data_IF_172478410837
#
_entry.id   IF_172478410837
#
_cell.length_a   1.000
_cell.length_b   1.000
_cell.length_c   1.000
_cell.angle_alpha   90.00
_cell.angle_beta   90.00
_cell.angle_gamma   90.00
#
_symmetry.space_group_name_H-M   'P 1'
#
loop_
_entity.id
_entity.type
_entity.pdbx_description
1 polymer ?
#
# COMPACT_ATOMS: atom_id res chain seq x y z
N UNK A 1 -19.52 -4.49 9.70
CA UNK A 1 -18.13 -4.62 9.39
C UNK A 1 -17.10 -4.75 10.69
N UNK A 2 -16.73 -3.49 11.69
CA UNK A 2 -15.88 -3.62 12.40
C UNK A 2 -16.03 -4.48 13.55
N UNK A 3 -17.60 -5.14 13.64
CA UNK A 3 -17.64 -6.86 14.24
C UNK A 3 -16.99 -7.67 13.85
N UNK A 4 -17.06 -8.18 12.15
CA UNK A 4 -16.28 -8.99 11.28
C UNK A 4 -15.08 -8.87 11.85
N UNK A 5 -14.52 -7.75 11.22
CA UNK A 5 -13.09 -7.46 11.28
C UNK A 5 -12.37 -7.74 12.81
N UNK A 6 -12.91 -7.35 13.89
CA UNK A 6 -12.47 -7.81 15.09
C UNK A 6 -12.81 -8.59 15.54
N UNK A 7 -13.67 -9.94 15.23
CA UNK A 7 -13.31 -11.77 14.84
C UNK A 7 -12.26 -12.52 14.11
N UNK A 8 -11.78 -11.61 13.32
CA UNK A 8 -10.60 -12.05 12.61
C UNK A 8 -9.46 -11.61 12.85
N UNK A 9 -9.20 -10.92 14.01
CA UNK A 9 -7.90 -10.33 14.76
C UNK A 9 -7.47 -9.10 13.26
N UNK A 10 -7.91 -8.68 12.86
CA UNK A 10 -7.82 -7.41 11.99
C UNK A 10 -7.20 -6.51 12.66
N UNK A 11 -6.09 -5.95 13.08
CA UNK A 11 -5.72 -4.73 13.84
C UNK A 11 -4.34 -3.74 12.60
N UNK A 12 -4.37 -4.16 11.39
CA UNK A 12 -3.41 -3.41 11.06
C UNK A 12 -4.46 -2.63 9.28
N UNK A 13 -4.55 -1.20 9.23
CA UNK A 13 -5.48 -1.15 7.92
C UNK A 13 -4.67 0.29 8.04
N UNK A 14 -4.47 0.21 6.14
CA UNK A 14 -4.06 1.07 5.35
C UNK A 14 -5.51 2.39 5.52
N UNK A 15 -5.13 3.56 5.25
CA UNK A 15 -6.23 4.60 4.98
C UNK A 15 -5.92 5.49 4.48
N UNK A 16 -6.31 6.15 3.20
CA UNK A 16 -5.57 7.23 2.33
C UNK A 16 -6.67 8.47 2.82
N UNK A 17 -5.85 9.32 2.85
CA UNK A 17 -6.57 11.31 2.65
C UNK A 17 -5.74 11.68 1.71
N UNK A 18 -6.59 12.76 0.75
CA UNK A 18 -5.53 13.60 -0.48
C UNK A 18 -5.60 14.82 -0.30
N UNK A 19 -5.10 14.81 1.39
CA UNK A 19 -5.04 16.52 1.72
C UNK A 19 -6.27 16.53 2.83
N UNK A 20 -6.35 17.79 2.79
CA UNK A 20 -7.47 18.17 4.14
C UNK A 20 -9.32 18.20 3.35
N UNK A 21 -10.00 18.48 4.01
CA UNK A 21 -11.30 18.39 3.57
C UNK A 21 -11.72 18.90 2.56
N UNK A 22 -11.49 19.92 2.04
CA UNK A 22 -11.70 20.67 0.65
C UNK A 22 -10.87 19.45 -0.13
N UNK A 23 -9.25 19.91 -0.41
CA UNK A 23 -8.97 18.84 -1.40
C UNK A 23 -9.18 17.51 -1.90
N UNK A 24 -9.18 16.15 -0.48
CA UNK A 24 -9.77 15.28 -0.61
C UNK A 24 -11.09 15.54 -1.33
N UNK A 25 -12.32 16.05 -0.85
CA UNK A 25 -13.74 15.72 -1.53
C UNK A 25 -14.00 16.30 -2.81
N UNK A 26 -12.46 17.19 -3.39
CA UNK A 26 -11.75 17.21 -4.77
C UNK A 26 -11.91 16.49 -5.71
N UNK A 27 -11.29 16.01 -5.29
CA UNK A 27 -11.27 14.64 -6.51
C UNK A 27 -11.67 12.99 -5.84
N UNK A 28 -11.77 12.80 -4.56
CA UNK A 28 -12.48 11.67 -3.89
C UNK A 28 -14.13 11.73 -3.54
N UNK A 29 -14.97 12.84 -4.85
CA UNK A 29 -16.27 12.90 -4.51
C UNK A 29 -17.33 11.16 -5.32
N UNK A 30 -17.99 11.08 -4.81
CA UNK A 30 -19.16 10.37 -5.36
C UNK A 30 -20.52 11.13 -5.61
N UNK A 31 -21.36 10.51 -6.38
CA UNK A 31 -22.72 11.26 -6.32
C UNK A 31 -23.85 10.92 -5.17
N UNK A 32 -23.54 9.83 -4.50
CA UNK A 32 -23.85 9.69 -2.93
C UNK A 32 -23.59 10.10 -1.82
N UNK A 33 -22.44 11.17 -2.09
CA UNK A 33 -21.31 10.90 -1.02
C UNK A 33 -20.90 12.43 -1.13
N UNK A 34 -20.79 13.42 -1.15
CA UNK A 34 -20.06 14.80 -0.95
C UNK A 34 -19.16 15.11 -0.42
N UNK A 35 -19.10 14.08 1.07
CA UNK A 35 -18.15 14.51 2.34
C UNK A 35 -17.58 13.08 2.70
N UNK A 36 -16.35 12.56 1.49
CA UNK A 36 -15.93 11.69 1.82
C UNK A 36 -14.91 11.96 3.00
N UNK A 37 -14.24 12.96 2.95
CA UNK A 37 -13.65 12.94 4.14
C UNK A 37 -13.77 12.80 5.30
N UNK A 38 -14.85 13.35 5.88
CA UNK A 38 -16.04 13.06 7.64
C UNK A 38 -15.80 11.93 7.36
N UNK A 39 -16.86 11.42 6.81
CA UNK A 39 -16.79 10.04 6.61
C UNK A 39 -15.89 9.50 6.85
N UNK A 40 -15.04 9.07 5.91
CA UNK A 40 -13.15 8.46 6.19
C UNK A 40 -12.66 8.86 7.76
N UNK A 41 -12.50 9.94 8.17
CA UNK A 41 -12.37 10.66 9.50
C UNK A 41 -13.31 10.01 10.88
N UNK A 42 -14.25 10.18 10.66
CA UNK A 42 -14.88 9.17 11.69
C UNK A 42 -15.59 7.57 11.59
N UNK A 43 -14.80 7.43 10.92
CA UNK A 43 -14.83 5.72 10.61
C UNK A 43 -13.28 5.55 11.21
N UNK A 44 -12.63 6.16 10.78
CA UNK A 44 -11.28 5.44 11.80
C UNK A 44 -11.29 5.87 13.46
N UNK A 45 -12.12 6.91 13.59
CA UNK A 45 -12.31 7.49 14.88
C UNK A 45 -12.69 6.03 15.74
N UNK A 46 -14.09 5.41 14.83
CA UNK A 46 -15.12 4.56 15.72
C UNK A 46 -13.95 3.15 15.49
N UNK A 47 -13.28 2.56 14.32
CA UNK A 47 -12.07 1.97 13.61
C UNK A 47 -11.20 1.61 15.31
N UNK A 48 -10.39 2.68 15.62
CA UNK A 48 -9.76 3.16 17.08
C UNK A 48 -10.34 2.20 18.35
N UNK A 49 -11.34 3.00 18.50
CA UNK A 49 -12.06 2.90 20.17
C UNK A 49 -12.72 1.69 19.77
N UNK A 50 -12.88 1.10 18.49
CA UNK A 50 -14.02 -0.35 18.25
C UNK A 50 -12.51 -1.46 18.39
N UNK A 51 -11.82 -1.37 17.98
CA UNK A 51 -10.93 -2.68 18.16
C UNK A 51 -9.49 -2.52 18.85
N UNK A 52 -9.29 -2.80 19.84
CA UNK A 52 -8.24 -3.19 21.03
C UNK A 52 -6.89 -3.30 20.20
N UNK A 53 -5.74 -2.31 20.47
CA UNK A 53 -4.30 -2.72 19.60
C UNK A 53 -4.48 -2.57 18.25
N UNK A 54 -5.47 -1.96 17.80
CA UNK A 54 -5.56 -1.67 16.29
C UNK A 54 -4.68 -0.24 15.63
N UNK A 55 -3.67 -0.59 14.73
CA UNK A 55 -2.91 0.60 14.20
C UNK A 55 -3.48 0.89 12.66
N UNK A 56 -3.57 2.31 12.41
CA UNK A 56 -3.98 2.97 11.20
C UNK A 56 -2.82 3.15 11.09
N UNK A 57 -2.64 3.21 9.51
CA UNK A 57 -1.43 3.68 8.72
C UNK A 57 -2.33 4.47 7.73
N UNK A 58 -2.09 6.21 8.34
CA UNK A 58 -3.23 7.39 7.40
C UNK A 58 -2.28 7.30 6.75
N UNK A 59 -2.54 6.98 5.53
CA UNK A 59 -1.43 7.68 4.09
C UNK A 59 -1.92 9.10 3.55
N UNK A 60 -0.94 9.78 3.63
CA UNK A 60 -1.14 11.06 3.15
C UNK A 60 -1.04 11.36 1.63
N UNK A 61 -1.35 11.79 0.97
CA UNK A 61 -1.06 11.36 -0.41
C UNK A 61 -0.86 13.33 -0.55
N UNK A 62 -0.41 13.85 -1.35
CA UNK A 62 0.16 15.50 -0.98
C UNK A 62 0.72 15.41 -2.91
N UNK A 63 0.32 16.90 -3.40
CA UNK A 63 0.93 17.26 -4.41
C UNK A 63 1.83 18.85 -3.63
N UNK A 64 2.39 19.50 -4.92
CA UNK A 64 3.02 20.19 -4.12
C UNK A 64 1.61 21.72 -4.08
N UNK A 65 0.70 21.76 -4.39
CA UNK A 65 -0.41 22.28 -4.11
C UNK A 65 -1.20 22.33 -2.85
N UNK A 66 -1.59 20.67 -2.26
CA UNK A 66 -1.91 20.68 -0.89
C UNK A 66 -1.57 20.45 0.18
N UNK A 67 0.40 20.37 0.03
CA UNK A 67 0.76 19.84 1.16
C UNK A 67 0.99 20.89 2.15
N UNK A 68 0.59 21.85 2.10
CA UNK A 68 0.65 23.40 3.58
C UNK A 68 -0.82 22.87 4.05
N UNK A 69 -1.70 22.34 4.00
CA UNK A 69 -3.23 21.77 4.09
C UNK A 69 -2.87 20.22 4.67
N UNK A 70 -1.93 19.48 4.92
CA UNK A 70 -1.59 18.52 5.12
C UNK A 70 -1.50 18.31 7.19
N UNK A 71 -1.42 19.43 7.34
CA UNK A 71 -1.48 19.91 8.94
C UNK A 71 -2.69 20.04 9.79
N UNK A 72 -3.60 20.66 8.56
CA UNK A 72 -5.32 20.49 8.87
C UNK A 72 -6.15 19.01 9.03
N UNK A 73 -5.22 18.00 8.41
CA UNK A 73 -5.53 16.64 8.36
C UNK A 73 -5.90 16.33 10.02
N UNK A 74 -4.05 16.65 10.38
CA UNK A 74 -4.14 16.11 11.91
C UNK A 74 -4.82 16.86 12.75
N UNK A 75 -5.37 18.15 12.45
CA UNK A 75 -6.15 18.49 13.37
C UNK A 75 -7.57 17.83 13.89
N UNK A 76 -7.54 17.05 12.05
CA UNK A 76 -9.10 16.26 12.26
C UNK A 76 -9.34 15.00 13.29
N UNK A 77 -8.37 14.80 14.10
CA UNK A 77 -7.98 13.58 14.77
C UNK A 77 -7.73 13.78 16.23
N UNK A 78 -9.04 13.34 17.10
CA UNK A 78 -9.29 13.23 18.75
C UNK A 78 -7.59 12.88 19.21
N UNK A 79 -7.80 13.71 20.63
CA UNK A 79 -5.98 12.90 20.78
C UNK A 79 -6.34 11.69 21.32
N UNK A 80 -7.01 11.19 22.35
CA UNK A 80 -7.39 9.88 22.29
C UNK A 80 -7.13 8.94 21.63
N UNK A 81 -7.17 9.22 19.94
CA UNK A 81 -7.20 7.96 18.78
C UNK A 81 -5.86 8.37 18.29
N UNK A 82 -4.58 9.26 18.11
CA UNK A 82 -3.92 9.71 17.70
C UNK A 82 -2.77 8.55 17.56
N UNK A 83 -2.78 8.15 18.91
CA UNK A 83 -1.36 7.42 19.76
C UNK A 83 -1.51 6.13 18.48
N UNK A 84 -2.37 5.37 17.81
CA UNK A 84 -2.98 4.61 17.00
C UNK A 84 -2.79 4.62 15.49
N UNK A 85 -2.81 5.72 15.28
CA UNK A 85 -2.59 6.54 13.60
C UNK A 85 -0.75 6.69 13.61
N UNK A 86 -0.45 6.50 12.44
CA UNK A 86 0.74 6.05 12.05
C UNK A 86 0.79 7.46 10.79
N UNK A 87 1.05 8.53 11.01
CA UNK A 87 1.41 9.47 9.85
C UNK A 87 2.27 8.71 8.43
N UNK A 88 2.04 8.69 7.53
CA UNK A 88 2.70 8.24 6.31
C UNK A 88 2.61 8.99 4.62
N UNK A 89 2.96 10.26 4.68
CA UNK A 89 2.96 11.08 3.72
C UNK A 89 3.53 10.14 1.93
N UNK A 90 2.81 10.81 1.41
CA UNK A 90 3.17 10.00 -0.18
C UNK A 90 2.52 10.95 -1.25
N UNK A 91 3.88 11.31 -1.67
CA UNK A 91 4.01 12.17 -2.86
C UNK A 91 3.03 11.52 -3.85
N UNK A 92 2.29 12.12 -5.00
CA UNK A 92 2.04 11.54 -5.84
C UNK A 92 2.59 11.71 -6.95
N UNK A 93 3.07 10.86 -7.01
CA UNK A 93 3.90 10.26 -8.17
C UNK A 93 4.16 11.11 -9.79
N UNK A 94 2.47 11.29 -10.08
CA UNK A 94 2.50 12.37 -11.36
C UNK A 94 3.02 13.53 -10.94
N UNK A 95 3.10 14.21 -10.19
CA UNK A 95 3.59 15.74 -9.69
C UNK A 95 5.12 15.57 -9.33
N UNK A 96 5.80 15.32 -9.85
CA UNK A 96 7.38 15.41 -9.19
C UNK A 96 8.21 16.42 -9.42
N UNK A 97 7.91 17.30 -9.58
CA UNK A 97 8.58 18.68 -9.90
C UNK A 97 9.06 18.85 -7.98
N UNK A 98 10.14 19.38 -8.40
CA UNK A 98 11.05 20.20 -7.01
C UNK A 98 11.09 19.12 -5.58
N UNK A 99 11.61 18.10 -5.38
CA UNK A 99 11.74 17.41 -4.74
C UNK A 99 12.04 17.81 -3.53
N UNK A 100 13.02 18.54 -3.59
CA UNK A 100 13.91 19.57 -2.26
C UNK A 100 13.27 20.58 -1.58
N UNK A 101 11.88 21.00 -2.06
CA UNK A 101 11.45 22.11 -1.30
C UNK A 101 10.01 21.18 -0.69
N UNK A 102 9.46 20.13 -0.99
CA UNK A 102 8.96 18.85 -0.53
C UNK A 102 9.18 18.41 0.56
N UNK A 103 10.85 18.12 0.59
CA UNK A 103 11.20 17.42 1.99
C UNK A 103 11.64 18.07 3.18
N UNK A 104 11.65 19.63 3.01
CA UNK A 104 11.60 20.41 4.04
C UNK A 104 10.83 20.29 4.78
N UNK A 105 8.95 20.50 3.81
CA UNK A 105 7.71 20.51 4.68
C UNK A 105 7.38 19.19 5.34
N UNK A 106 7.69 17.79 4.57
CA UNK A 106 7.46 16.99 5.22
C UNK A 106 8.11 16.50 6.53
N UNK A 107 9.41 17.01 6.19
CA UNK A 107 10.02 17.10 7.71
C UNK A 107 9.28 17.50 8.80
N UNK A 108 8.79 19.11 8.41
CA UNK A 108 8.18 19.38 9.32
C UNK A 108 6.49 18.91 9.91
N UNK A 109 5.69 18.30 8.96
CA UNK A 109 5.11 18.08 9.11
C UNK A 109 4.90 16.54 10.03
N UNK A 110 6.26 15.99 10.04
CA UNK A 110 7.04 14.48 10.58
C UNK A 110 6.88 15.01 12.27
N UNK A 111 7.79 16.16 12.42
CA UNK A 111 7.56 16.85 13.47
C UNK A 111 6.58 17.30 13.87
N UNK A 112 5.91 17.94 13.43
CA UNK A 112 4.75 18.93 14.01
C UNK A 112 3.43 17.09 14.57
N UNK A 113 3.64 15.81 13.85
CA UNK A 113 2.74 14.87 14.08
C UNK A 113 3.23 14.42 14.96
N UNK A 114 4.40 14.14 15.26
CA UNK A 114 5.29 13.53 16.72
C UNK A 114 4.35 14.58 17.70
N UNK A 115 4.92 16.21 17.80
CA UNK A 115 4.31 16.70 19.15
C UNK A 115 3.17 16.71 19.18
N UNK A 116 2.23 15.90 17.68
CA UNK A 116 0.37 16.40 18.49
C UNK A 116 0.29 14.74 19.10
N UNK A 117 1.35 13.80 18.99
CA UNK A 117 1.17 12.55 19.92
C UNK A 117 0.71 11.56 18.58
N UNK A 118 1.37 11.75 17.35
CA UNK A 118 1.10 10.56 16.53
C UNK A 118 2.41 9.79 16.02
N UNK A 119 2.07 8.74 15.41
CA UNK A 119 3.44 7.90 15.67
C UNK A 119 3.50 8.09 13.78
N UNK A 120 4.90 7.70 13.93
CA UNK A 120 5.65 8.16 12.71
C UNK A 120 6.16 6.46 11.71
N UNK A 121 5.66 6.16 10.99
CA UNK A 121 5.95 4.96 9.93
C UNK A 121 7.45 5.51 9.42
N UNK A 122 8.48 4.90 10.48
CA UNK A 122 10.10 5.80 10.18
C UNK A 122 10.33 4.97 9.31
N UNK A 123 10.57 5.92 7.79
CA UNK A 123 11.22 5.67 6.59
C UNK A 123 12.48 5.21 6.43
N UNK A 124 13.03 5.84 7.53
CA UNK A 124 14.61 5.70 7.37
C UNK A 124 14.98 4.28 7.79
N UNK A 125 14.17 3.53 8.47
CA UNK A 125 14.96 2.11 8.69
C UNK A 125 13.95 0.90 7.47
N UNK A 126 13.81 2.17 6.34
CA UNK A 126 13.87 0.78 5.18
C UNK A 126 15.28 0.19 4.94
N UNK A 127 16.02 -0.78 5.44
CA UNK A 127 16.47 -1.99 4.86
C UNK A 127 16.14 -1.75 3.38
N UNK A 128 16.46 -1.39 2.81
CA UNK A 128 16.29 -1.56 1.32
C UNK A 128 15.20 -2.26 0.97
N UNK A 129 13.98 -2.58 0.95
CA UNK A 129 12.97 -3.85 1.04
C UNK A 129 13.36 -4.41 -0.61
N UNK A 130 14.35 -5.33 -0.88
CA UNK A 130 15.00 -5.72 -1.90
C UNK A 130 13.61 -6.64 -2.80
N UNK A 131 12.73 -6.60 -2.13
CA UNK A 131 11.56 -7.55 -2.78
C UNK A 131 10.55 -6.70 -2.85
N UNK A 132 9.65 -6.80 -3.55
CA UNK A 132 7.90 -6.16 -3.26
C UNK A 132 7.46 -7.06 -2.88
N UNK A 133 6.31 -6.41 -2.38
CA UNK A 133 4.79 -7.00 -1.94
C UNK A 133 4.75 -7.93 -2.65
N UNK A 134 4.80 -7.58 -3.36
CA UNK A 134 4.01 -8.53 -4.64
C UNK A 134 4.54 -10.02 -4.83
N UNK A 135 5.68 -10.09 -4.25
CA UNK A 135 6.37 -11.77 -4.59
C UNK A 135 6.02 -12.43 -3.25
N UNK A 136 5.47 -11.85 -2.34
CA UNK A 136 4.84 -12.42 -0.80
C UNK A 136 3.49 -13.61 -1.62
N UNK A 137 4.16 -14.61 -1.49
CA UNK A 137 3.20 -16.07 -1.66
C UNK A 137 1.86 -15.71 -1.32
N UNK A 138 1.31 -14.91 -0.16
CA UNK A 138 -0.04 -14.73 0.62
C UNK A 138 -0.33 -13.26 0.24
N UNK A 139 0.12 -12.94 -0.83
CA UNK A 139 -0.25 -11.45 -1.29
C UNK A 139 -1.14 -11.32 -2.31
N UNK A 140 -2.42 -10.87 -2.45
CA UNK A 140 -3.68 -11.22 -3.16
C UNK A 140 -4.47 -9.42 -3.46
N UNK A 141 -4.57 -9.25 -4.29
CA UNK A 141 -6.23 -8.18 -4.65
C UNK A 141 -7.22 -8.44 -4.96
N UNK A 142 -8.05 -8.59 -4.12
CA UNK A 142 -9.62 -8.95 -4.84
C UNK A 142 -10.16 -7.53 -5.56
N UNK A 143 -10.27 -7.87 -6.62
CA UNK A 143 -11.42 -6.77 -7.38
C UNK A 143 -12.99 -7.02 -6.95
N UNK A 144 -13.49 -6.06 -6.89
CA UNK A 144 -15.24 -6.10 -6.83
C UNK A 144 -16.10 -7.44 -7.45
N UNK A 145 -15.36 -7.77 -9.05
CA UNK A 145 -15.87 -8.71 -9.74
C UNK A 145 -15.30 -9.99 -9.22
N UNK A 146 -14.52 -9.91 -8.14
CA UNK A 146 -13.63 -11.43 -7.51
C UNK A 146 -12.70 -12.12 -8.33
N UNK A 147 -12.18 -11.14 -9.58
CA UNK A 147 -10.97 -11.36 -9.94
C UNK A 147 -10.05 -10.93 -8.76
N UNK A 148 -8.72 -11.77 -9.20
CA UNK A 148 -7.45 -11.80 -8.36
C UNK A 148 -6.02 -11.40 -9.08
N UNK A 149 -5.45 -10.39 -8.31
CA UNK A 149 -4.49 -9.72 -9.09
C UNK A 149 -3.22 -9.84 -7.68
N UNK A 150 -2.39 -9.06 -7.95
CA UNK A 150 -1.12 -9.57 -7.06
C UNK A 150 -0.40 -8.17 -6.71
N UNK A 151 -0.78 -7.07 -7.76
CA UNK A 151 -0.74 -5.35 -7.92
C UNK A 151 -1.53 -4.82 -7.60
N UNK A 152 -1.27 -3.66 -6.83
CA UNK A 152 -2.83 -2.33 -7.04
C UNK A 152 -1.68 -1.39 -8.16
N UNK A 153 -1.14 -1.73 -8.02
CA UNK A 153 -0.16 -0.26 -9.38
C UNK A 153 -0.48 -0.99 -10.73
N UNK A 154 -0.90 -1.91 -10.80
CA UNK A 154 -1.40 -2.31 -12.49
C UNK A 154 -2.65 -2.35 -12.98
N UNK A 155 -3.12 -1.96 -13.89
CA UNK A 155 -4.23 -1.99 -14.52
C UNK A 155 -5.00 -3.45 -14.21
N UNK A 156 -6.60 -2.91 -13.86
CA UNK A 156 -7.37 -4.60 -13.25
C UNK A 156 -7.56 -5.20 -14.69
N UNK A 157 -6.87 -5.37 -15.66
CA UNK A 157 -7.52 -6.02 -16.75
C UNK A 157 -6.81 -7.33 -16.76
N UNK A 158 -7.18 -8.37 -17.49
CA UNK A 158 -6.97 -10.25 -18.12
C UNK A 158 -5.80 -10.27 -18.11
N UNK A 159 -5.00 -9.26 -18.76
CA UNK A 159 -3.57 -9.67 -18.79
C UNK A 159 -2.59 -9.54 -17.41
N UNK A 160 -3.29 -8.92 -16.33
CA UNK A 160 -2.35 -8.69 -15.18
C UNK A 160 -3.55 -9.92 -14.43
N UNK A 161 -4.34 -9.94 -14.94
CA UNK A 161 -4.99 -11.45 -13.67
C UNK A 161 -4.58 -12.54 -13.22
N UNK A 162 -4.63 -12.91 -12.11
CA UNK A 162 -3.93 -14.23 -11.60
C UNK A 162 -4.55 -15.08 -11.33
N UNK A 163 -5.78 -14.96 -11.39
CA UNK A 163 -7.16 -15.79 -11.06
C UNK A 163 -8.60 -15.29 -10.73
N UNK A 164 -10.04 -16.11 -10.23
CA UNK A 164 -10.93 -15.81 -10.31
C UNK A 164 -11.00 -16.49 -8.46
N UNK A 165 -12.04 -15.51 -7.84
CA UNK A 165 -12.62 -16.48 -6.85
C UNK A 165 -13.56 -16.83 -7.01
N UNK A 166 -14.36 -17.90 -7.04
CA UNK A 166 -15.56 -18.82 -7.04
C UNK A 166 -16.51 -18.19 -5.92
N UNK A 167 -18.13 -18.66 -6.09
CA UNK A 167 -18.79 -18.13 -5.63
C UNK A 167 -19.04 -18.85 -3.98
N UNK A 168 -18.11 -20.01 -3.90
CA UNK A 168 -17.90 -20.97 -2.98
C UNK A 168 -16.53 -20.81 -2.23
N UNK A 169 -15.78 -19.66 -2.43
CA UNK A 169 -14.73 -19.04 -1.96
C UNK A 169 -13.38 -19.46 -2.55
N UNK A 170 -13.38 -20.86 -3.25
CA UNK A 170 -11.80 -21.37 -3.75
C UNK A 170 -11.59 -20.19 -4.81
N UNK A 171 -10.17 -19.74 -4.69
CA UNK A 171 -9.84 -19.08 -5.82
C UNK A 171 -9.04 -20.51 -6.73
N UNK A 172 -9.31 -19.98 -8.31
CA UNK A 172 -8.75 -20.90 -9.07
C UNK A 172 -7.83 -19.78 -10.52
N UNK A 173 -6.65 -20.23 -9.78
CA UNK A 173 -5.28 -19.64 -10.82
C UNK A 173 -5.98 -19.61 -12.04
N UNK A 174 -5.45 -18.68 -12.78
CA UNK A 174 -4.93 -18.88 -14.13
C UNK A 174 -3.85 -19.76 -14.54
N UNK A 175 -3.70 -20.02 -15.97
CA UNK A 175 -2.18 -20.65 -16.27
C UNK A 175 -1.02 -19.99 -16.31
N UNK A 176 -0.87 -18.84 -16.41
CA UNK A 176 0.17 -17.79 -16.13
C UNK A 176 0.99 -17.45 -14.39
N UNK A 177 -0.68 -17.55 -13.84
CA UNK A 177 -0.33 -17.31 -12.38
C UNK A 177 0.11 -18.91 -11.58
N UNK A 178 -0.33 -20.13 -12.45
CA UNK A 178 0.01 -21.33 -11.54
C UNK A 178 1.27 -21.45 -12.59
N UNK A 179 1.57 -21.16 -13.23
CA UNK A 179 3.41 -21.05 -13.71
C UNK A 179 4.18 -20.62 -13.05
N UNK A 180 4.04 -19.45 -12.83
CA UNK A 180 4.46 -18.48 -11.20
C UNK A 180 4.78 -19.19 -10.05
N UNK A 181 3.35 -19.66 -9.76
CA UNK A 181 3.45 -20.49 -8.11
C UNK A 181 4.58 -22.07 -8.55
N UNK A 182 4.69 -22.57 -9.20
CA UNK A 182 5.18 -23.55 -9.78
C UNK A 182 6.56 -23.31 -10.39
N UNK A 183 7.11 -22.32 -10.29
CA UNK A 183 8.36 -22.02 -10.41
C UNK A 183 8.78 -21.72 -9.26
N UNK A 184 10.13 -22.91 -9.23
CA UNK A 184 10.78 -23.16 -7.93
C UNK A 184 11.69 -22.09 -7.46
N UNK A 185 11.81 -21.94 -6.26
CA UNK A 185 12.55 -21.02 -5.22
C UNK A 185 13.84 -20.57 -5.75
N UNK A 186 14.71 -19.58 -5.67
CA UNK A 186 16.10 -19.41 -6.10
C UNK A 186 17.06 -19.90 -5.71
N UNK A 187 16.50 -20.53 -4.58
CA UNK A 187 17.27 -21.49 -3.36
C UNK A 187 17.36 -23.29 -4.49
N UNK A 188 16.57 -23.05 -5.44
CA UNK A 188 16.04 -24.77 -5.78
C UNK A 188 16.32 -24.38 -7.08
N UNK A 189 16.71 -23.28 -7.39
CA UNK A 189 17.31 -23.18 -8.91
C UNK A 189 18.66 -23.15 -9.14
N UNK A 190 19.46 -24.28 -9.92
CA UNK A 190 20.73 -24.18 -9.73
C UNK A 190 21.23 -23.13 -10.95
N UNK A 191 20.97 -22.55 -11.88
CA UNK A 191 21.00 -21.34 -12.41
C UNK A 191 21.26 -19.98 -11.31
N UNK A 192 20.29 -20.27 -10.12
CA UNK A 192 20.18 -18.97 -9.55
C UNK A 192 21.24 -19.37 -8.23
N UNK A 193 21.17 -20.78 -7.76
CA UNK A 193 22.91 -21.10 -7.34
C UNK A 193 24.18 -20.88 -7.52
N UNK A 194 24.43 -20.81 -8.77
CA UNK A 194 25.72 -20.55 -9.51
C UNK A 194 25.29 -18.61 -9.94
N UNK A 195 24.94 -18.30 -9.47
CA UNK A 195 24.55 -16.66 -9.10
C UNK A 195 25.21 -15.90 -8.57
N UNK A 196 26.38 -14.76 -9.41
CA UNK A 196 26.90 -14.13 -8.24
C UNK A 196 26.50 -13.16 -7.33
N UNK A 197 24.96 -12.67 -7.44
CA UNK A 197 23.86 -11.88 -7.17
C UNK A 197 22.95 -12.67 -5.98
N UNK A 198 22.89 -13.89 -6.10
CA UNK A 198 21.69 -14.75 -5.20
C UNK A 198 21.65 -14.22 -3.47
N UNK A 199 22.52 -13.78 -3.35
CA UNK A 199 23.02 -13.25 -1.87
C UNK A 199 21.99 -12.09 -1.34
N UNK A 200 21.85 -11.30 -2.78
CA UNK A 200 21.52 -9.95 -2.49
C UNK A 200 20.20 -10.44 -3.34
N UNK A 201 20.10 -10.96 -4.30
CA UNK A 201 18.81 -11.34 -4.84
C UNK A 201 17.50 -11.88 -4.22
N UNK A 202 16.96 -11.70 -3.27
CA UNK A 202 16.20 -12.77 -2.88
C UNK A 202 14.56 -13.29 -3.23
N UNK A 203 15.21 -13.05 -4.91
CA UNK A 203 13.83 -12.66 -5.52
C UNK A 203 13.60 -12.94 -6.87
N UNK A 204 12.74 -14.11 -7.04
CA UNK A 204 12.54 -14.87 -8.11
C UNK A 204 11.90 -14.26 -9.24
N UNK A 205 11.31 -13.18 -8.65
CA UNK A 205 10.20 -12.49 -9.98
C UNK A 205 10.41 -11.31 -10.30
N UNK A 206 11.78 -10.73 -10.36
CA UNK A 206 12.61 -9.19 -10.42
C UNK A 206 14.09 -9.36 -11.04
N UNK A 207 14.75 -10.28 -11.27
CA UNK A 207 15.86 -9.95 -11.79
C UNK A 207 16.11 -8.85 -12.73
N UNK A 208 16.51 -7.99 -12.12
CA UNK A 208 16.86 -6.51 -12.90
C UNK A 208 17.99 -6.86 -14.13
N UNK A 209 19.32 -7.98 -14.04
CA UNK A 209 20.51 -8.48 -14.87
C UNK A 209 19.54 -9.60 -15.62
N UNK A 210 18.33 -9.17 -16.03
CA UNK A 210 17.88 -9.57 -17.56
C UNK A 210 18.08 -11.95 -17.69
N UNK A 211 17.87 -12.33 -15.91
CA UNK A 211 17.98 -13.72 -15.96
C UNK A 211 16.64 -14.27 -16.61
N UNK A 212 17.02 -15.69 -17.73
CA UNK A 212 15.67 -16.19 -18.41
C UNK A 212 14.78 -16.62 -17.53
N UNK A 213 14.90 -17.32 -16.66
CA UNK A 213 14.06 -17.89 -15.37
C UNK A 213 12.74 -16.81 -15.24
N UNK A 214 13.62 -15.73 -15.00
CA UNK A 214 12.55 -14.43 -14.35
C UNK A 214 11.87 -13.71 -15.44
N UNK A 215 12.34 -13.67 -16.59
CA UNK A 215 11.43 -12.37 -17.63
C UNK A 215 10.23 -12.75 -17.87
N UNK A 216 9.59 -14.44 -17.75
CA UNK A 216 8.41 -14.68 -17.65
C UNK A 216 7.32 -14.30 -16.12
N UNK A 217 8.30 -13.65 -15.58
CA UNK A 217 7.33 -13.31 -14.46
C UNK A 217 6.72 -11.42 -14.41
N UNK A 218 7.30 -10.73 -15.16
CA UNK A 218 7.23 -9.31 -15.03
C UNK A 218 5.74 -8.66 -15.38
N UNK A 219 5.06 -9.57 -15.64
CA UNK A 219 3.32 -9.43 -15.58
C UNK A 219 2.96 -8.57 -14.35
N UNK A 220 3.59 -9.44 -13.27
CA UNK A 220 3.22 -9.45 -11.77
C UNK A 220 3.75 -8.16 -10.97
N UNK A 221 4.60 -7.61 -11.50
CA UNK A 221 5.40 -6.66 -10.72
C UNK A 221 5.26 -5.49 -11.45
N UNK A 222 4.64 -4.50 -10.61
CA UNK A 222 4.91 -2.91 -10.52
C UNK A 222 6.20 -2.52 -11.26
N UNK A 223 6.51 -1.74 -12.36
CA UNK A 223 7.49 -1.03 -12.56
C UNK A 223 7.45 0.26 -12.10
N UNK A 224 8.65 0.25 -11.11
CA UNK A 224 9.30 1.63 -10.66
C UNK A 224 10.16 1.44 -11.99
N UNK A 225 10.28 2.82 -12.84
CA UNK A 225 11.60 3.16 -13.75
C UNK A 225 12.85 3.66 -12.66
#
# INVERSE_FOLDING_TARGET
MITMMSKIKMKNFQITLDGDKEAHNKVRFSVKMLDSYSRIVNNIHHLVRSIDGVSVDLRLNYTTENIDTLNNVLASFDYDVRKSINVSPHIVWQYSDNLDVLSDKIRCLENSSLEQGYCILNQKCKARCISCYVENYNQYVINHNLDVYKCTAREFDMSHCAGHIETNGYFIPNSPFQKYIDTPSPFNNQLCLDCEYLPTCLNVTSCIYCCPVKMGYRIFRAHNP
#
